data_IF_769216570618
#
_entry.id   IF_769216570618
#
_cell.length_a   1.000
_cell.length_b   1.000
_cell.length_c   1.000
_cell.angle_alpha   90.00
_cell.angle_beta   90.00
_cell.angle_gamma   90.00
#
_symmetry.space_group_name_H-M   'P 1'
#
loop_
_entity.id
_entity.type
_entity.pdbx_description
1 polymer ?
#
# COMPACT_ATOMS: atom_id res chain seq x y z
N UNK A 1 -2.32 7.82 -14.81
CA UNK A 1 -2.28 7.28 -13.09
C UNK A 1 -4.10 7.06 -12.89
N UNK A 2 -4.00 5.70 -12.07
CA UNK A 2 -6.10 5.10 -11.83
C UNK A 2 -5.63 5.65 -9.80
N UNK A 3 -6.81 6.02 -9.51
CA UNK A 3 -7.11 6.64 -8.26
C UNK A 3 -7.72 5.36 -7.62
N UNK A 4 -7.15 5.20 -6.59
CA UNK A 4 -7.96 4.29 -5.47
C UNK A 4 -8.44 4.60 -4.20
N UNK A 5 -8.95 3.73 -3.22
CA UNK A 5 -8.80 3.72 -1.90
C UNK A 5 -8.95 2.90 -1.45
N UNK A 6 -7.97 2.74 0.08
CA UNK A 6 -8.46 1.58 0.77
C UNK A 6 -9.37 1.55 1.47
N UNK A 7 -10.13 0.52 1.37
CA UNK A 7 -11.51 0.05 2.05
C UNK A 7 -11.43 0.30 3.47
N UNK A 8 -10.70 0.35 4.35
CA UNK A 8 -10.77 0.72 5.56
C UNK A 8 -10.48 1.90 6.08
N UNK A 9 -11.19 2.95 4.98
CA UNK A 9 -11.69 4.09 5.03
C UNK A 9 -12.95 4.26 5.91
N UNK A 10 -13.75 3.40 5.37
CA UNK A 10 -15.18 3.72 5.99
C UNK A 10 -15.30 2.89 7.23
N UNK A 11 -14.19 2.05 7.80
CA UNK A 11 -14.42 0.79 8.95
C UNK A 11 -13.49 0.88 10.60
N UNK A 12 -14.20 0.95 10.88
CA UNK A 12 -13.57 0.41 12.30
C UNK A 12 -12.85 -1.31 12.40
N UNK A 13 -13.38 -2.17 11.53
CA UNK A 13 -12.90 -2.90 12.29
C UNK A 13 -12.67 -3.86 11.00
N UNK A 14 -10.71 -4.38 11.02
CA UNK A 14 -10.57 -5.35 9.11
C UNK A 14 -11.06 -6.32 9.01
N UNK A 15 -11.93 -6.88 9.56
CA UNK A 15 -12.71 -7.98 9.37
C UNK A 15 -14.08 -7.90 9.15
N UNK A 16 -13.95 -7.35 7.77
CA UNK A 16 -15.48 -6.94 7.08
C UNK A 16 -15.26 -7.74 5.46
N UNK A 17 -16.88 -7.15 5.35
CA UNK A 17 -17.45 -7.77 3.70
C UNK A 17 -16.49 -7.03 2.85
N UNK A 18 -15.47 -6.78 2.45
CA UNK A 18 -15.09 -5.69 1.30
C UNK A 18 -15.35 -5.73 0.19
N UNK A 19 -16.21 -6.75 -0.29
CA UNK A 19 -17.05 -6.62 -1.57
C UNK A 19 -18.27 -5.57 -1.84
N UNK A 20 -19.00 -4.84 -1.14
CA UNK A 20 -19.66 -3.97 -0.74
C UNK A 20 -18.98 -2.82 -0.92
N UNK A 21 -18.21 -3.00 -0.94
CA UNK A 21 -17.36 -1.23 -2.00
C UNK A 21 -16.89 -1.10 -3.27
N UNK A 22 -17.26 -2.41 -3.76
CA UNK A 22 -16.72 -2.22 -5.29
C UNK A 22 -18.08 -1.35 -6.22
N UNK A 23 -18.85 -1.53 -5.69
CA UNK A 23 -20.35 -0.49 -6.29
C UNK A 23 -19.79 0.62 -5.65
N UNK A 24 -19.54 0.92 -4.88
CA UNK A 24 -19.43 2.40 -3.58
C UNK A 24 -18.30 3.22 -4.43
N UNK A 25 -17.46 2.70 -4.62
CA UNK A 25 -16.03 3.37 -5.15
C UNK A 25 -16.47 3.90 -6.58
N UNK A 26 -16.96 2.99 -7.22
CA UNK A 26 -17.54 3.18 -8.50
C UNK A 26 -17.94 4.73 -8.74
N UNK A 27 -19.14 4.82 -7.38
CA UNK A 27 -20.35 5.78 -7.70
C UNK A 27 -19.52 7.36 -7.21
N UNK A 28 -18.34 7.17 -6.32
CA UNK A 28 -17.91 8.04 -5.79
C UNK A 28 -16.25 9.06 -6.86
N UNK A 29 -16.56 7.81 -7.90
CA UNK A 29 -15.26 8.00 -9.06
C UNK A 29 -14.45 7.69 -8.90
N UNK A 30 -13.77 6.76 -8.20
CA UNK A 30 -12.81 5.81 -8.04
C UNK A 30 -12.58 4.87 -9.31
N UNK A 31 -11.15 4.66 -9.61
CA UNK A 31 -10.78 3.61 -10.69
C UNK A 31 -10.54 2.32 -9.79
N UNK A 32 -10.22 2.43 -8.61
CA UNK A 32 -9.52 1.04 -8.16
C UNK A 32 -10.65 1.30 -6.70
N UNK A 33 -10.36 0.17 -6.16
CA UNK A 33 -10.46 -0.35 -4.59
C UNK A 33 -9.59 -1.61 -4.22
N UNK A 34 -8.92 -1.04 -3.33
CA UNK A 34 -7.98 -1.72 -2.86
C UNK A 34 -8.38 -2.19 -1.84
N UNK A 35 -8.12 -3.92 -1.74
CA UNK A 35 -8.61 -4.62 -0.55
C UNK A 35 -7.47 -5.28 0.05
N UNK A 36 -8.09 -5.81 1.45
CA UNK A 36 -6.75 -6.52 2.31
C UNK A 36 -6.51 -7.78 1.93
N UNK A 37 -5.52 -8.14 1.92
CA UNK A 37 -5.32 -9.49 1.64
C UNK A 37 -5.70 -10.66 3.21
N UNK A 38 -5.96 -10.11 3.89
CA UNK A 38 -6.41 -10.75 4.68
C UNK A 38 -7.72 -11.47 5.09
N UNK A 39 -8.50 -10.89 4.39
CA UNK A 39 -9.81 -11.83 3.69
C UNK A 39 -9.48 -12.53 2.76
N UNK A 40 -8.44 -12.80 1.97
CA UNK A 40 -8.08 -13.76 1.16
C UNK A 40 -8.12 -15.18 1.87
N UNK A 41 -7.51 -15.04 3.11
CA UNK A 41 -7.37 -16.34 3.59
C UNK A 41 -8.01 -17.87 4.14
N UNK A 42 -9.21 -17.32 3.67
CA UNK A 42 -10.54 -18.55 3.59
C UNK A 42 -11.35 -18.65 2.76
N UNK A 43 -11.13 -17.19 1.57
CA UNK A 43 -12.22 -17.35 0.65
C UNK A 43 -12.38 -18.38 -0.23
N UNK A 44 -13.62 -19.32 -0.79
CA UNK A 44 -13.50 -19.79 -1.82
C UNK A 44 -12.83 -19.55 -3.26
N UNK A 45 -13.11 -20.38 -4.00
CA UNK A 45 -12.95 -20.19 -5.61
C UNK A 45 -14.00 -19.65 -6.19
N UNK A 46 -15.05 -19.91 -5.88
CA UNK A 46 -16.15 -19.64 -6.10
C UNK A 46 -16.48 -18.00 -6.13
N UNK A 47 -16.74 -17.45 -4.79
CA UNK A 47 -16.50 -16.39 -3.91
C UNK A 47 -15.52 -15.12 -4.55
N UNK A 48 -13.99 -16.19 -5.07
CA UNK A 48 -13.43 -15.06 -6.00
C UNK A 48 -13.67 -15.11 -7.08
N UNK A 49 -13.89 -15.77 -8.16
CA UNK A 49 -14.70 -15.01 -9.03
C UNK A 49 -15.96 -14.47 -9.06
N UNK A 50 -16.65 -14.50 -7.58
CA UNK A 50 -17.73 -13.51 -7.89
C UNK A 50 -17.26 -12.39 -7.90
N UNK A 51 -16.72 -12.26 -6.89
CA UNK A 51 -15.86 -10.36 -6.50
C UNK A 51 -14.89 -10.01 -7.72
N UNK A 52 -13.96 -10.87 -8.58
CA UNK A 52 -13.49 -10.66 -10.02
C UNK A 52 -14.75 -10.36 -10.46
N UNK A 53 -16.03 -10.66 -10.89
CA UNK A 53 -17.33 -10.20 -12.12
C UNK A 53 -17.98 -9.15 -11.05
N UNK A 54 -17.94 -9.37 -10.09
CA UNK A 54 -18.29 -7.81 -9.73
C UNK A 54 -17.78 -6.71 -9.80
N UNK A 55 -16.27 -6.81 -9.96
CA UNK A 55 -15.45 -5.49 -9.87
C UNK A 55 -15.30 -5.20 -11.36
N UNK A 56 -15.26 -6.42 -12.67
CA UNK A 56 -15.29 -6.07 -13.71
C UNK A 56 -16.86 -5.50 -14.31
N UNK A 57 -17.67 -6.19 -13.92
CA UNK A 57 -19.16 -5.31 -13.80
C UNK A 57 -19.55 -3.55 -13.49
N UNK A 58 -18.57 -3.55 -12.65
CA UNK A 58 -18.29 -1.98 -11.95
C UNK A 58 -17.44 -1.43 -12.92
N UNK A 59 -16.40 -2.20 -13.83
CA UNK A 59 -15.60 -1.43 -14.29
C UNK A 59 -14.34 -0.77 -13.45
N UNK A 60 -14.27 -1.46 -12.11
CA UNK A 60 -13.58 -1.57 -10.76
C UNK A 60 -11.84 -2.22 -11.41
N UNK A 61 -11.07 -1.66 -10.87
CA UNK A 61 -9.62 -2.22 -10.70
C UNK A 61 -9.41 -2.34 -9.40
N UNK A 62 -9.47 -4.31 -8.79
CA UNK A 62 -8.61 -4.65 -7.26
C UNK A 62 -6.98 -4.41 -7.31
N UNK A 63 -6.74 -3.56 -6.38
CA UNK A 63 -5.32 -3.79 -5.50
C UNK A 63 -5.21 -4.49 -4.05
N UNK A 64 -4.28 -5.04 -3.94
CA UNK A 64 -4.47 -5.49 -2.68
C UNK A 64 -3.43 -5.31 -1.86
N UNK A 65 -3.65 -4.41 -0.19
CA UNK A 65 -2.70 -4.34 0.99
C UNK A 65 -2.52 -5.11 1.94
N UNK A 66 -1.61 -5.30 2.09
CA UNK A 66 -1.19 -6.64 3.54
C UNK A 66 -0.53 -5.77 5.01
N UNK A 67 -0.35 -5.67 5.79
CA UNK A 67 0.13 -6.11 7.20
C UNK A 67 0.81 -7.68 7.62
N UNK A 68 1.25 -7.97 7.42
CA UNK A 68 1.64 -9.71 7.37
C UNK A 68 2.17 -9.64 9.27
N UNK A 69 1.20 -10.59 10.14
CA UNK A 69 1.69 -10.95 11.51
C UNK A 69 3.09 -12.03 11.43
N UNK A 70 3.11 -11.57 12.38
CA UNK A 70 4.44 -12.21 13.09
C UNK A 70 4.35 -13.77 12.68
N UNK A 71 3.79 -14.53 12.09
CA UNK A 71 4.01 -15.87 12.35
C UNK A 71 4.13 -16.02 10.42
N UNK A 72 3.55 -14.88 9.17
CA UNK A 72 4.06 -14.46 8.01
C UNK A 72 5.09 -13.66 8.28
N UNK A 73 5.99 -13.42 8.96
CA UNK A 73 7.30 -12.69 8.71
C UNK A 73 8.51 -13.34 8.03
N UNK A 74 8.82 -12.33 6.96
CA UNK A 74 10.06 -13.11 5.98
C UNK A 74 10.93 -12.72 6.55
N UNK A 75 11.48 -11.89 6.96
CA UNK A 75 12.32 -11.93 8.08
C UNK A 75 12.97 -12.34 9.25
N UNK A 76 11.78 -13.58 9.60
CA UNK A 76 12.51 -14.22 10.80
C UNK A 76 13.44 -14.89 10.97
N UNK A 77 13.77 -15.31 12.04
CA UNK A 77 15.31 -16.30 12.09
C UNK A 77 14.63 -17.69 12.61
N UNK A 78 13.42 -17.53 12.80
CA UNK A 78 12.57 -19.04 12.81
C UNK A 78 12.47 -19.45 11.14
N UNK A 79 13.18 -20.75 10.98
CA UNK A 79 12.65 -21.16 9.62
C UNK A 79 11.49 -21.87 9.48
N UNK A 80 10.66 -22.20 10.30
CA UNK A 80 8.92 -22.80 10.45
C UNK A 80 8.10 -21.43 10.28
N UNK A 81 8.54 -19.98 10.90
CA UNK A 81 7.85 -18.90 10.59
C UNK A 81 8.00 -18.39 8.93
N UNK A 82 9.11 -19.07 8.70
CA UNK A 82 9.38 -18.61 6.97
C UNK A 82 8.81 -19.41 5.98
N UNK A 83 8.82 -20.36 6.06
CA UNK A 83 8.40 -21.48 5.56
C UNK A 83 6.65 -21.28 5.48
N UNK A 84 6.34 -21.25 6.74
CA UNK A 84 4.89 -20.58 6.76
C UNK A 84 4.53 -19.15 5.78
N UNK A 85 5.57 -18.21 5.99
CA UNK A 85 5.50 -17.15 5.35
C UNK A 85 5.30 -17.38 3.51
N UNK A 86 6.44 -18.12 3.14
CA UNK A 86 6.06 -18.17 1.60
C UNK A 86 5.14 -18.86 1.32
N UNK A 87 4.61 -20.49 2.12
CA UNK A 87 3.44 -21.16 1.98
C UNK A 87 1.90 -19.87 1.39
N UNK A 88 1.97 -19.08 2.50
CA UNK A 88 0.59 -18.13 2.93
C UNK A 88 1.24 -17.32 1.78
N UNK A 89 2.18 -16.75 1.10
CA UNK A 89 2.34 -15.51 -0.14
C UNK A 89 2.23 -16.38 -1.21
N UNK A 90 2.51 -17.73 -1.18
CA UNK A 90 2.01 -18.57 -2.22
C UNK A 90 0.83 -18.77 -2.65
N UNK A 91 -0.04 -19.49 -1.90
CA UNK A 91 -1.37 -19.44 -1.90
C UNK A 91 -2.23 -18.12 -2.06
N UNK A 92 -2.15 -16.92 -0.99
CA UNK A 92 -2.16 -15.59 -1.68
C UNK A 92 -1.89 -14.84 -3.12
N UNK A 93 -0.92 -15.05 -3.78
CA UNK A 93 -0.37 -14.41 -5.16
C UNK A 93 -1.44 -15.44 -6.23
N UNK A 94 -1.76 -17.09 -5.77
CA UNK A 94 -2.70 -17.40 -7.05
C UNK A 94 -3.81 -17.19 -6.73
N UNK A 95 -4.54 -16.44 -4.94
CA UNK A 95 -5.95 -16.09 -5.29
C UNK A 95 -6.05 -14.47 -6.03
N UNK A 96 -4.99 -14.01 -5.90
CA UNK A 96 -4.58 -12.36 -6.88
C UNK A 96 -5.05 -12.99 -8.14
N UNK A 97 -3.90 -13.95 -9.05
CA UNK A 97 -3.98 -14.38 -9.98
C UNK A 97 -5.66 -14.57 -10.37
N UNK A 98 -6.54 -15.16 -9.93
CA UNK A 98 -7.87 -15.45 -9.82
C UNK A 98 -8.72 -14.04 -9.97
N UNK A 99 -8.76 -13.36 -9.02
CA UNK A 99 -8.93 -12.00 -9.24
C UNK A 99 -8.58 -10.86 -10.04
N UNK A 100 -7.63 -11.25 -10.63
CA UNK A 100 -7.20 -10.27 -12.05
C UNK A 100 -6.52 -9.45 -11.19
N UNK A 101 -5.75 -9.42 -10.00
CA UNK A 101 -4.92 -8.22 -9.01
C UNK A 101 -3.69 -8.45 -9.30
N UNK A 102 -2.98 -7.47 -10.02
CA UNK A 102 -1.68 -7.04 -10.42
C UNK A 102 -0.39 -6.36 -10.14
N UNK A 103 -1.38 -6.22 -8.30
CA UNK A 103 -0.38 -5.17 -7.46
C UNK A 103 -0.60 -5.77 -6.29
N UNK A 104 0.09 -6.21 -5.46
CA UNK A 104 -0.32 -6.09 -4.13
C UNK A 104 0.82 -5.40 -3.22
N UNK A 105 0.77 -4.52 -1.89
CA UNK A 105 1.26 -3.62 -1.71
C UNK A 105 1.39 -3.73 -0.34
N UNK A 106 2.62 -3.52 0.97
CA UNK A 106 2.54 -3.50 1.94
C UNK A 106 3.95 -3.63 2.71
N UNK A 107 3.64 -3.72 4.17
CA UNK A 107 4.81 -4.61 5.10
C UNK A 107 5.61 -5.71 4.81
N UNK A 108 4.95 -6.40 3.68
CA UNK A 108 5.25 -7.69 2.97
C UNK A 108 6.86 -8.73 2.88
N UNK A 109 7.85 -7.32 3.47
CA UNK A 109 9.23 -7.87 3.42
C UNK A 109 8.88 -8.83 5.01
N UNK A 110 8.24 -8.31 5.88
CA UNK A 110 8.90 -8.14 7.47
C UNK A 110 7.74 -8.45 7.97
N UNK A 111 6.82 -8.02 9.04
CA UNK A 111 5.93 -8.11 9.57
C UNK A 111 5.41 -7.11 10.64
N UNK A 112 3.96 -7.03 10.82
CA UNK A 112 3.51 -5.42 11.63
C UNK A 112 1.97 -5.85 12.48
N UNK A 113 1.83 -5.66 13.47
CA UNK A 113 2.96 -4.48 13.82
C UNK A 113 4.19 -5.13 14.54
N UNK A 114 4.59 -4.23 14.67
CA UNK A 114 6.26 -4.79 15.02
C UNK A 114 6.36 -5.02 16.60
N UNK A 115 7.19 -5.81 17.03
CA UNK A 115 7.49 -6.08 19.09
C UNK A 115 8.64 -5.14 18.89
N UNK A 116 8.48 -4.04 19.56
CA UNK A 116 9.81 -3.24 20.11
C UNK A 116 10.15 -3.70 21.58
N UNK A 117 9.17 -4.52 21.89
CA UNK A 117 9.89 -5.16 22.92
C UNK A 117 10.85 -5.83 22.98
N UNK A 118 11.31 -6.24 22.19
CA UNK A 118 12.21 -7.76 21.56
C UNK A 118 13.99 -6.83 21.19
N UNK A 119 14.80 -7.17 21.61
CA UNK A 119 15.81 -6.77 20.29
C UNK A 119 15.72 -6.63 19.03
N UNK A 120 16.35 -5.55 18.12
CA UNK A 120 16.40 -5.71 16.97
C UNK A 120 17.64 -6.12 16.04
N UNK A 121 17.48 -7.18 15.37
CA UNK A 121 18.49 -7.49 14.54
C UNK A 121 18.46 -7.25 12.88
N UNK A 122 18.71 -5.59 13.03
CA UNK A 122 17.72 -5.30 11.72
C UNK A 122 19.34 -5.58 10.34
N UNK A 123 20.18 -6.25 10.48
CA UNK A 123 21.43 -5.94 9.68
C UNK A 123 20.78 -7.75 9.19
N UNK A 124 20.58 -8.28 10.30
CA UNK A 124 20.41 -10.06 9.74
C UNK A 124 19.09 -10.27 9.43
N UNK A 125 18.06 -9.18 9.87
CA UNK A 125 16.47 -9.14 9.13
C UNK A 125 16.73 -9.04 7.95
N UNK A 126 17.85 -7.61 7.43
CA UNK A 126 17.64 -7.46 6.04
C UNK A 126 18.11 -8.99 5.58
N UNK A 127 19.01 -9.41 5.38
CA UNK A 127 19.66 -10.54 4.54
C UNK A 127 18.64 -11.49 4.20
N UNK A 128 18.04 -12.08 5.55
CA UNK A 128 17.10 -13.11 5.69
C UNK A 128 15.63 -12.77 4.44
N UNK A 129 15.17 -11.59 4.59
CA UNK A 129 14.62 -10.92 4.37
C UNK A 129 14.52 -10.79 2.77
N UNK A 130 15.84 -9.90 2.48
CA UNK A 130 16.05 -10.11 0.73
C UNK A 130 16.19 -11.73 -0.01
N UNK A 131 16.85 -12.48 0.69
CA UNK A 131 16.69 -14.08 0.28
C UNK A 131 15.27 -14.68 0.12
N UNK A 132 14.13 -14.40 1.18
CA UNK A 132 12.92 -14.97 1.34
C UNK A 132 11.84 -14.10 0.37
N UNK A 133 11.89 -12.81 -0.30
CA UNK A 133 11.16 -11.61 -0.91
C UNK A 133 11.55 -12.24 -2.13
N UNK A 134 13.17 -12.40 -2.59
CA UNK A 134 13.49 -13.25 -3.73
C UNK A 134 12.57 -14.36 -4.20
N UNK A 135 12.47 -15.00 -3.07
CA UNK A 135 11.62 -16.12 -3.49
C UNK A 135 10.35 -16.31 -3.53
N UNK A 136 9.72 -15.40 -2.90
CA UNK A 136 8.32 -14.91 -3.17
C UNK A 136 7.94 -14.23 -4.14
N UNK A 137 9.09 -12.92 -4.58
CA UNK A 137 8.73 -12.30 -5.50
C UNK A 137 8.73 -13.36 -7.18
N UNK A 138 9.90 -14.34 -6.88
CA UNK A 138 9.38 -14.71 -8.13
C UNK A 138 8.12 -15.56 -8.57
N UNK A 139 7.90 -16.06 -7.55
CA UNK A 139 6.22 -16.66 -7.37
C UNK A 139 5.33 -15.45 -7.55
N UNK A 140 5.05 -14.29 -7.11
CA UNK A 140 4.85 -12.94 -7.62
C UNK A 140 4.49 -12.86 -9.36
N UNK A 141 6.30 -13.28 -10.20
CA UNK A 141 6.02 -12.79 -11.22
C UNK A 141 5.31 -13.67 -12.37
N UNK A 142 5.56 -15.36 -11.84
CA UNK A 142 4.58 -16.39 -12.41
C UNK A 142 3.09 -16.03 -12.07
N UNK A 143 2.47 -15.63 -11.31
CA UNK A 143 1.00 -14.92 -11.16
C UNK A 143 0.93 -13.88 -11.71
N UNK A 144 1.91 -12.80 -12.26
CA UNK A 144 1.44 -11.51 -12.82
C UNK A 144 1.28 -10.46 -11.77
N UNK A 145 1.95 -10.63 -10.83
CA UNK A 145 1.37 -9.98 -9.70
C UNK A 145 2.82 -8.55 -9.38
N UNK A 146 2.75 -7.45 -9.46
CA UNK A 146 3.88 -6.79 -9.21
C UNK A 146 3.77 -7.16 -7.28
N UNK A 147 4.87 -6.76 -6.81
CA UNK A 147 5.13 -7.13 -5.58
C UNK A 147 5.95 -6.10 -4.69
N UNK A 148 4.80 -5.33 -4.50
CA UNK A 148 5.62 -3.71 -3.81
C UNK A 148 5.29 -3.44 -2.66
N UNK A 149 7.39 -3.13 -2.14
CA UNK A 149 7.51 -3.33 -0.88
C UNK A 149 7.22 -1.59 -0.13
N UNK A 150 6.66 -1.60 1.06
CA UNK A 150 5.87 -0.25 1.38
C UNK A 150 7.16 -0.04 2.20
N UNK A 151 7.44 1.27 2.39
CA UNK A 151 8.23 2.14 2.76
C UNK A 151 7.59 2.68 4.25
N UNK A 152 7.96 2.12 5.16
CA UNK A 152 7.16 2.61 6.57
C UNK A 152 7.73 3.72 7.56
N UNK A 153 7.50 3.64 8.22
CA UNK A 153 7.73 5.27 9.28
C UNK A 153 8.16 4.59 10.28
N UNK A 154 9.28 4.82 11.51
CA UNK A 154 10.12 3.99 12.68
C UNK A 154 9.12 3.42 13.37
N UNK A 155 8.11 4.21 13.74
CA UNK A 155 7.11 3.45 14.49
C UNK A 155 6.26 2.31 14.29
N UNK A 156 6.48 2.29 12.97
CA UNK A 156 5.25 1.24 12.43
C UNK A 156 6.32 0.14 11.81
N UNK A 157 7.46 0.27 11.11
CA UNK A 157 8.97 -0.60 10.86
C UNK A 157 10.09 -0.33 11.08
N UNK A 158 11.20 -1.03 11.00
CA UNK A 158 12.09 -0.84 11.24
C UNK A 158 13.36 -0.85 9.87
N UNK A 159 12.76 -1.82 8.90
CA UNK A 159 13.33 -2.44 8.26
C UNK A 159 13.85 -1.19 6.59
N UNK A 160 13.09 -0.94 6.50
CA UNK A 160 13.11 -0.21 5.25
C UNK A 160 12.27 1.00 5.74
N UNK A 161 12.75 2.39 5.79
CA UNK A 161 12.26 3.55 6.74
C UNK A 161 12.26 4.64 5.57
N UNK A 162 13.30 4.65 4.42
CA UNK A 162 13.37 5.60 3.66
C UNK A 162 13.45 4.87 2.19
N UNK A 163 12.89 5.59 0.88
CA UNK A 163 13.19 5.22 -0.17
C UNK A 163 14.86 4.73 -0.54
N UNK A 164 15.50 5.30 0.16
CA UNK A 164 17.24 5.02 -0.26
C UNK A 164 17.35 3.37 0.26
N UNK A 165 16.83 2.98 1.36
CA UNK A 165 16.79 1.69 2.05
C UNK A 165 16.27 0.76 1.20
N UNK A 166 14.42 1.14 0.46
CA UNK A 166 14.05 0.05 -0.39
C UNK A 166 14.63 0.47 -1.76
N UNK A 167 15.19 0.96 -2.08
CA UNK A 167 16.11 0.94 -3.61
C UNK A 167 17.50 -0.07 -3.28
N UNK A 168 17.75 0.12 -2.58
CA UNK A 168 18.96 -1.11 -2.05
C UNK A 168 18.84 -2.09 -1.77
N UNK A 169 17.47 -2.38 -1.30
CA UNK A 169 16.51 -3.67 -0.31
C UNK A 169 15.98 -4.10 -2.16
N UNK A 170 15.50 -3.99 -2.63
CA UNK A 170 15.25 -4.09 -4.49
C UNK A 170 16.42 -4.52 -5.21
N UNK A 171 17.21 -3.55 -5.17
CA UNK A 171 18.37 -4.16 -6.09
C UNK A 171 19.17 -5.15 -5.60
N UNK A 172 19.32 -5.45 -4.20
CA UNK A 172 19.42 -6.98 -3.64
C UNK A 172 18.80 -8.10 -3.75
N UNK A 173 17.66 -7.96 -3.87
CA UNK A 173 16.48 -8.64 -4.38
C UNK A 173 16.65 -9.70 -5.66
N UNK A 174 16.78 -8.39 -6.68
CA UNK A 174 16.95 -8.96 -7.47
C UNK A 174 16.16 -9.49 -8.78
N UNK A 175 14.93 -9.47 -8.58
CA UNK A 175 13.60 -9.74 -9.07
C UNK A 175 12.97 -8.61 -9.74
N UNK A 176 12.67 -8.55 -11.04
CA UNK A 176 11.95 -7.33 -11.58
C UNK A 176 10.27 -6.85 -11.13
N UNK A 177 10.05 -8.16 -10.59
CA UNK A 177 8.42 -7.93 -10.22
C UNK A 177 8.52 -7.59 -8.81
N UNK A 178 9.40 -7.93 -8.42
CA UNK A 178 9.77 -6.74 -6.85
C UNK A 178 10.15 -4.81 -7.06
N UNK A 179 8.90 -4.68 -6.35
CA UNK A 179 8.73 -2.78 -6.51
C UNK A 179 8.98 -1.78 -5.38
N UNK A 180 9.37 -1.15 -5.22
CA UNK A 180 8.91 0.27 -4.24
C UNK A 180 7.44 0.42 -3.96
N UNK A 181 6.87 0.77 -3.15
CA UNK A 181 5.98 1.39 -2.87
C UNK A 181 6.31 2.64 -1.76
N UNK A 182 5.87 3.86 -1.82
CA UNK A 182 5.66 4.87 -1.18
C UNK A 182 4.52 4.76 -0.68
N UNK A 183 4.46 5.95 0.53
CA UNK A 183 3.41 6.47 1.00
C UNK A 183 3.19 7.84 2.02
N UNK A 184 2.74 9.18 1.13
CA UNK A 184 3.19 10.27 2.01
C UNK A 184 3.19 10.25 3.09
N UNK A 185 2.04 9.68 3.75
CA UNK A 185 2.05 9.30 5.61
C UNK A 185 3.31 9.40 6.09
N UNK A 186 3.74 7.89 5.37
CA UNK A 186 5.55 7.83 6.11
C UNK A 186 6.21 8.46 5.58
N UNK A 187 6.81 9.14 4.48
CA UNK A 187 7.35 9.83 3.57
C UNK A 187 7.64 10.92 4.64
N UNK A 188 6.71 11.65 5.09
CA UNK A 188 6.42 12.79 5.73
C UNK A 188 7.04 12.83 7.04
N UNK A 189 7.07 11.59 7.55
CA UNK A 189 8.40 11.52 9.12
C UNK A 189 9.72 10.91 8.45
N UNK A 190 9.79 10.46 7.23
CA UNK A 190 11.16 9.78 7.37
C UNK A 190 12.41 10.24 6.28
N UNK A 191 11.49 10.80 5.14
CA UNK A 191 12.64 11.46 4.16
C UNK A 191 12.55 13.12 4.38
N UNK A 192 13.90 13.62 4.23
CA UNK A 192 14.04 14.86 4.14
C UNK A 192 13.54 15.34 3.08
N UNK A 193 13.01 15.33 1.97
CA UNK A 193 12.64 15.50 0.73
C UNK A 193 12.24 14.56 0.22
N UNK A 194 10.28 15.08 0.00
CA UNK A 194 9.59 14.02 -0.73
C UNK A 194 10.02 13.64 -2.48
N UNK A 195 10.05 14.98 -2.76
CA UNK A 195 10.13 14.87 -4.48
C UNK A 195 11.71 14.12 -4.87
N UNK A 196 12.37 14.49 -3.86
CA UNK A 196 13.58 13.55 -4.08
C UNK A 196 13.78 12.18 -3.86
N UNK A 197 12.86 12.06 -2.46
CA UNK A 197 12.72 10.38 -2.67
C UNK A 197 12.12 9.69 -3.66
N UNK A 198 10.71 10.81 -4.34
CA UNK A 198 10.19 9.96 -5.66
C UNK A 198 11.15 9.82 -6.63
N UNK A 199 11.75 10.88 -6.88
CA UNK A 199 12.71 10.96 -8.21
C UNK A 199 13.89 9.51 -8.12
N UNK A 200 14.48 9.42 -6.95
CA UNK A 200 15.00 8.68 -6.64
C UNK A 200 14.44 7.00 -6.73
N UNK A 201 13.41 6.83 -6.64
CA UNK A 201 12.23 5.42 -6.74
C UNK A 201 12.37 4.91 -8.74
N UNK A 202 11.92 6.36 -9.16
CA UNK A 202 12.17 5.86 -10.53
C UNK A 202 11.16 4.94 -10.97
N UNK A 203 11.65 4.37 -11.93
CA UNK A 203 10.91 2.74 -12.64
C UNK A 203 10.81 1.87 -11.84
N UNK A 204 11.58 2.10 -10.60
CA UNK A 204 11.09 0.93 -9.16
C UNK A 204 10.25 0.68 -8.79
N UNK A 205 9.18 2.26 -8.63
CA UNK A 205 8.14 2.37 -7.61
C UNK A 205 7.07 2.25 -8.56
N UNK A 206 6.34 0.82 -7.93
CA UNK A 206 5.32 0.21 -8.20
C UNK A 206 4.26 0.89 -7.65
N UNK A 207 3.93 0.71 -6.63
CA UNK A 207 2.71 1.52 -6.10
C UNK A 207 2.58 2.99 -5.11
N UNK A 208 1.76 3.66 -5.11
CA UNK A 208 2.27 4.72 -4.26
C UNK A 208 0.71 4.92 -3.59
N UNK A 209 0.89 4.96 -2.10
CA UNK A 209 -0.15 5.40 -1.53
C UNK A 209 -0.03 7.13 -1.04
N UNK A 210 -1.38 7.56 -0.66
CA UNK A 210 -1.81 8.79 -0.40
C UNK A 210 -2.26 8.96 0.51
N UNK A 211 -2.02 10.06 1.67
CA UNK A 211 -2.45 10.08 3.19
C UNK A 211 -2.08 11.92 3.04
N UNK A 212 -3.08 12.35 3.71
CA UNK A 212 -2.27 13.94 4.59
C UNK A 212 -1.48 12.99 5.80
N UNK A 213 -0.39 14.19 6.18
CA UNK A 213 0.33 13.89 7.71
C UNK A 213 -0.11 13.77 8.66
N UNK A 214 -1.47 13.67 8.58
CA UNK A 214 -2.17 13.22 9.66
C UNK A 214 -3.47 12.39 9.45
N UNK A 215 -3.07 11.19 8.19
CA UNK A 215 -3.82 10.38 8.18
C UNK A 215 -5.25 10.82 7.36
N UNK A 216 -5.74 11.75 7.26
CA UNK A 216 -6.78 12.41 6.90
C UNK A 216 -6.71 12.04 5.08
N UNK A 217 -7.76 12.28 3.98
CA UNK A 217 -7.61 12.51 3.08
C UNK A 217 -6.96 13.24 2.16
N UNK A 218 -6.40 13.41 1.61
CA UNK A 218 -5.74 14.65 0.14
C UNK A 218 -6.51 15.49 0.26
N UNK A 219 -6.28 16.35 0.16
CA UNK A 219 -6.33 18.20 0.86
C UNK A 219 -7.26 18.60 2.47
N UNK A 220 -7.31 17.54 2.81
CA UNK A 220 -7.50 18.20 4.41
C UNK A 220 -6.52 18.19 5.45
N UNK A 221 -4.99 18.75 4.59
CA UNK A 221 -3.66 18.62 5.72
C UNK A 221 -2.98 19.66 4.64
N UNK A 222 -1.66 18.87 4.88
CA UNK A 222 -0.36 20.08 4.69
C UNK A 222 0.68 19.51 3.93
N UNK A 223 0.31 18.92 3.00
CA UNK A 223 1.00 18.14 2.01
C UNK A 223 1.29 18.57 0.92
N UNK A 224 2.47 18.61 0.53
CA UNK A 224 2.43 19.34 -1.02
C UNK A 224 2.43 18.80 -1.84
N UNK A 225 1.33 18.29 -2.60
CA UNK A 225 0.61 17.17 -3.62
C UNK A 225 0.61 18.16 -4.86
N UNK A 226 1.12 19.27 -5.20
CA UNK A 226 1.44 19.59 -6.47
C UNK A 226 2.89 19.02 -6.86
N UNK A 227 3.45 19.83 -5.85
CA UNK A 227 5.19 19.01 -6.17
C UNK A 227 4.87 17.78 -6.07
N UNK A 228 4.56 16.94 -5.42
CA UNK A 228 4.15 14.96 -5.36
C UNK A 228 3.96 14.71 -6.58
N UNK A 229 2.98 15.30 -7.41
CA UNK A 229 2.64 14.95 -8.57
C UNK A 229 3.24 15.67 -9.50
N UNK A 230 3.69 16.36 -9.71
CA UNK A 230 4.90 16.42 -10.49
C UNK A 230 6.13 15.98 -10.13
N UNK A 231 6.64 15.29 -9.24
CA UNK A 231 7.28 14.39 -9.16
C UNK A 231 7.08 13.12 -9.97
N UNK A 232 5.84 12.22 -9.70
CA UNK A 232 5.13 11.31 -10.07
C UNK A 232 5.35 11.42 -11.88
N UNK A 233 5.06 12.54 -11.94
CA UNK A 233 4.91 12.30 -13.98
C UNK A 233 6.43 12.70 -14.12
N UNK A 234 7.16 13.45 -13.59
CA UNK A 234 8.53 13.48 -14.23
C UNK A 234 9.60 12.39 -13.99
N UNK A 235 8.92 11.16 -13.46
CA UNK A 235 9.23 9.89 -13.70
C UNK A 235 8.61 8.93 -14.47
N UNK A 236 7.34 9.62 -15.11
CA UNK A 236 6.99 8.83 -16.06
C UNK A 236 5.64 7.53 -15.55
N UNK A 237 5.75 8.16 -13.84
CA UNK A 237 4.61 7.21 -13.39
C UNK A 237 3.11 7.25 -13.75
N UNK A 238 2.84 6.21 -14.49
CA UNK A 238 1.30 6.01 -14.41
C UNK A 238 0.50 5.13 -14.25
N UNK A 239 1.06 4.47 -13.02
CA UNK A 239 -0.10 3.31 -12.17
C UNK A 239 -1.14 3.68 -11.35
N UNK A 240 -1.31 3.08 -9.82
CA UNK A 240 -2.06 3.00 -8.96
C UNK A 240 -1.57 4.40 -8.15
N UNK A 241 -2.24 5.09 -7.75
CA UNK A 241 -2.82 5.83 -6.49
C UNK A 241 -3.51 5.77 -5.90
N UNK A 242 -3.58 5.17 -4.82
CA UNK A 242 -4.59 4.99 -3.82
C UNK A 242 -4.38 5.52 -2.80
N UNK A 243 -5.47 6.38 -1.97
CA UNK A 243 -5.74 6.77 -0.52
C UNK A 243 -5.79 5.90 -0.02
N UNK A 244 -5.13 6.34 1.17
CA UNK A 244 -5.15 5.27 3.03
C UNK A 244 -4.78 6.16 3.79
N UNK A 245 -6.62 6.79 3.80
CA UNK A 245 -6.83 7.29 4.85
C UNK A 245 -7.45 7.02 6.15
N UNK A 246 -7.15 7.20 7.65
CA UNK A 246 -7.63 6.40 8.79
C UNK A 246 -8.27 7.51 9.66
N UNK A 247 -9.29 7.70 9.47
CA UNK A 247 -10.27 8.81 10.16
C UNK A 247 -11.24 8.54 11.13
N UNK A 248 -11.46 7.22 11.52
CA UNK A 248 -12.32 6.53 12.80
C UNK A 248 -11.30 6.36 14.14
N UNK A 249 -11.84 6.96 14.78
CA UNK A 249 -10.82 6.10 15.87
C UNK A 249 -11.93 5.33 17.09
N UNK A 250 -11.49 4.23 17.36
CA UNK A 250 -11.53 3.20 17.85
C UNK A 250 -11.59 1.43 17.03
N UNK A 251 -12.18 0.45 17.45
CA UNK A 251 -12.10 -0.43 17.26
C UNK A 251 -10.47 -1.10 16.57
N UNK A 252 -10.46 -2.34 16.17
CA UNK A 252 -9.32 -3.25 15.68
C UNK A 252 -8.52 -1.93 14.60
N UNK A 253 -8.77 -1.29 13.81
CA UNK A 253 -8.36 -0.50 13.01
C UNK A 253 -7.58 0.74 13.60
N UNK A 254 -8.53 1.48 14.32
CA UNK A 254 -8.13 2.43 15.22
C UNK A 254 -7.23 2.65 16.30
N UNK A 255 -7.31 0.87 16.94
CA UNK A 255 -5.95 0.55 17.72
C UNK A 255 -4.97 0.27 17.19
N UNK A 256 -4.67 -0.26 15.95
CA UNK A 256 -3.57 -1.13 15.42
C UNK A 256 -2.95 0.76 14.14
N UNK A 257 -3.92 1.36 14.15
CA UNK A 257 -3.01 2.55 13.09
C UNK A 257 -3.25 3.50 13.97
N UNK A 258 -3.17 3.61 15.50
CA UNK A 258 -3.04 4.55 16.32
C UNK A 258 -3.82 5.85 16.87
N UNK A 259 -4.68 6.02 16.00
CA UNK A 259 -5.73 6.93 15.91
C UNK A 259 -6.85 6.94 16.49
N UNK A 260 -5.95 8.01 17.89
CA UNK A 260 -6.55 7.94 19.34
C UNK A 260 -8.07 9.32 19.46
N UNK A 261 -8.01 10.02 18.18
CA UNK A 261 -9.14 10.95 17.90
C UNK A 261 -10.10 10.42 16.69
N UNK A 262 -11.32 10.93 16.71
CA UNK A 262 -12.22 10.89 15.96
C UNK A 262 -11.47 12.06 14.77
N UNK A 263 -10.72 11.84 13.28
CA UNK A 263 -10.20 12.96 12.58
C UNK A 263 -11.42 13.31 11.89
N UNK A 264 -12.44 12.39 11.12
CA UNK A 264 -13.97 12.40 10.68
C UNK A 264 -14.67 13.64 11.16
N UNK A 265 -14.78 14.00 12.35
CA UNK A 265 -15.35 14.78 12.81
C UNK A 265 -16.55 14.58 13.44
N UNK A 266 -16.75 13.43 13.69
CA UNK A 266 -18.55 13.21 14.21
C UNK A 266 -19.07 12.62 12.74
N UNK A 267 -18.27 12.73 10.98
CA UNK A 267 -18.89 12.17 10.35
C UNK A 267 -19.86 10.96 9.82
N UNK A 268 -21.01 10.99 9.56
CA UNK A 268 -21.63 10.07 8.98
C UNK A 268 -21.40 9.53 7.81
N UNK A 269 -21.77 8.12 7.50
CA UNK A 269 -21.15 7.46 6.24
C UNK A 269 -21.34 8.58 4.93
N UNK A 270 -22.90 9.25 4.85
CA UNK A 270 -22.88 10.20 3.59
C UNK A 270 -21.57 11.13 3.26
N UNK A 271 -21.20 11.57 4.54
CA UNK A 271 -20.25 12.74 4.99
C UNK A 271 -19.04 12.02 4.70
N UNK A 272 -18.71 10.84 5.26
CA UNK A 272 -17.44 10.10 4.47
C UNK A 272 -17.48 9.67 2.73
N UNK A 273 -18.67 9.38 1.98
CA UNK A 273 -18.46 9.27 1.37
C UNK A 273 -18.53 10.56 -0.08
N UNK A 274 -18.84 11.83 0.29
CA UNK A 274 -18.65 12.97 -0.26
C UNK A 274 -16.98 13.48 0.11
N UNK A 275 -16.44 13.44 1.21
CA UNK A 275 -15.35 14.19 0.98
C UNK A 275 -14.48 12.80 0.44
N UNK A 276 -14.45 11.66 0.40
CA UNK A 276 -14.08 10.44 -0.54
C UNK A 276 -13.72 11.41 -2.07
N UNK A 277 -14.97 11.43 -2.29
CA UNK A 277 -15.01 11.85 -3.63
C UNK A 277 -14.86 13.22 -4.13
N UNK A 278 -14.83 14.00 -3.04
CA UNK A 278 -14.29 15.18 -3.42
C UNK A 278 -12.55 15.35 -3.10
N UNK A 279 -12.38 14.33 -2.84
CA UNK A 279 -10.68 14.11 -1.80
C UNK A 279 -10.00 13.30 -3.99
N UNK A 280 -10.91 12.45 -4.18
CA UNK A 280 -10.19 11.84 -5.47
C UNK A 280 -10.47 13.08 -7.35
N UNK A 281 -11.24 13.63 -6.75
CA UNK A 281 -11.47 14.80 -7.99
C UNK A 281 -10.74 15.93 -7.65
N UNK A 282 -10.23 16.16 -6.08
CA UNK A 282 -9.01 16.99 -6.25
C UNK A 282 -7.41 16.55 -6.37
N UNK A 283 -7.02 15.33 -6.43
CA UNK A 283 -5.87 14.15 -6.74
C UNK A 283 -6.08 14.38 -8.27
N UNK A 284 -6.55 13.90 -8.62
CA UNK A 284 -6.85 14.55 -10.59
C UNK A 284 -6.62 15.68 -11.07
N UNK A 285 -7.27 16.73 -9.97
CA UNK A 285 -6.72 18.04 -10.66
C UNK A 285 -4.82 18.54 -10.65
N UNK A 286 -4.80 18.36 -8.97
CA UNK A 286 -3.25 18.62 -8.69
C UNK A 286 -2.22 17.80 -9.27
N UNK A 287 -2.65 16.56 -9.82
CA UNK A 287 -1.66 15.41 -10.48
C UNK A 287 -1.74 15.54 -11.89
N UNK A 288 -2.58 16.14 -12.49
CA UNK A 288 -2.69 16.89 -14.29
C UNK A 288 -2.50 18.20 -14.25
N UNK A 289 -1.68 18.61 -13.31
CA UNK A 289 -1.03 20.10 -13.35
C UNK A 289 0.25 19.97 -14.79
N UNK A 290 0.76 21.28 -14.32
CA UNK A 290 2.28 21.35 -15.45
C UNK A 290 3.37 20.65 -14.72
N UNK A 291 4.39 20.28 -15.51
CA UNK A 291 5.67 19.56 -14.50
C UNK A 291 6.76 20.64 -14.70
N UNK A 292 7.41 20.67 -13.20
CA UNK A 292 8.19 21.08 -12.85
C UNK A 292 9.29 20.55 -13.38
N UNK A 293 10.67 21.32 -13.41
CA UNK A 293 11.93 21.26 -14.11
C UNK A 293 12.96 20.25 -12.78
N UNK A 294 13.13 18.98 -13.00
CA UNK A 294 14.08 17.88 -12.31
C UNK A 294 14.87 17.79 -13.20
N UNK A 295 15.25 18.56 -14.01
CA UNK A 295 16.23 17.96 -14.96
C UNK A 295 17.47 18.02 -14.52
N UNK A 296 18.16 18.51 -13.02
CA UNK A 296 19.25 18.99 -12.49
C UNK A 296 19.18 17.33 -11.16
N UNK A 297 17.89 17.22 -10.80
CA UNK A 297 18.27 15.67 -10.42
C UNK A 297 18.15 14.31 -10.33
N UNK A 298 17.47 14.25 -11.73
CA UNK A 298 18.05 13.47 -12.57
C UNK A 298 19.07 13.04 -13.31
N UNK A 299 20.14 13.59 -13.43
CA UNK A 299 21.01 13.44 -14.07
C UNK A 299 22.12 12.13 -12.70
#
# INVERSE_FOLDING_TARGET
>A
MKYGIYFAYWEKEWNVDQKQYISKVKDLGFDILEISCAMLKNISKDELLEMKKMASDAGIMLTAGYGPNAKENLASSDPEVVKNAIAFYTDILKKLEILDIHTIGGGIYSYWPVDYSKPIDKAGDWARSVANVRTVGKIAGECGVEYCLEVLNRFEGYLLNTCAEAKQFVEEVDVPEVKIMLDTFHMNIEEDDMVEAILLAGDRLGHFHVGENNRRLPGKGGMPWYQIGSALRAIGYDKNVVMEPFVRSGGGVGSDIKVWRDLSKGADEQRLDLDAAASVAYLRNVFSGPNSDYSSVLK
#
